data_IF_435308620408
#
_entry.id   IF_435308620408
#
_cell.length_a   1.000
_cell.length_b   1.000
_cell.length_c   1.000
_cell.angle_alpha   90.00
_cell.angle_beta   90.00
_cell.angle_gamma   90.00
#
_symmetry.space_group_name_H-M   'P 1'
#
loop_
_entity.id
_entity.type
_entity.pdbx_description
1 polymer ?
#
# COMPACT_ATOMS: atom_id res chain seq x y z
N UNK A 1 -2.38 4.62 2.41
CA UNK A 1 -3.32 4.97 1.29
C UNK A 1 -2.20 5.91 0.65
N UNK A 2 -0.86 5.75 0.50
CA UNK A 2 0.51 5.63 -0.38
C UNK A 2 0.57 4.86 -1.15
N UNK A 3 -0.33 4.15 -2.27
CA UNK A 3 -0.26 3.45 -3.01
C UNK A 3 1.03 3.30 -4.21
N UNK A 4 1.16 4.72 -4.50
CA UNK A 4 2.88 5.02 -5.02
C UNK A 4 3.98 4.05 -4.80
N UNK A 5 3.79 4.50 -3.75
CA UNK A 5 5.32 3.60 -2.48
C UNK A 5 5.38 1.96 -2.32
N UNK A 6 3.80 1.48 -1.99
CA UNK A 6 3.79 0.30 -1.85
C UNK A 6 3.70 -0.39 -3.43
N UNK A 7 3.20 -0.12 -4.01
CA UNK A 7 3.27 -0.74 -5.74
C UNK A 7 4.60 -0.83 -6.26
N UNK A 8 5.54 0.34 -5.83
CA UNK A 8 6.91 0.16 -6.59
C UNK A 8 7.99 -0.77 -5.84
N UNK A 9 7.99 -0.77 -4.13
CA UNK A 9 8.14 -1.58 -3.48
C UNK A 9 7.91 -2.96 -3.71
N UNK A 10 6.37 -3.14 -4.51
CA UNK A 10 6.23 -4.73 -4.29
C UNK A 10 6.55 -4.93 -5.62
N UNK A 11 6.26 -4.28 -6.67
CA UNK A 11 6.21 -4.74 -8.11
C UNK A 11 7.86 -4.81 -8.26
N UNK A 12 8.78 -4.44 -7.41
CA UNK A 12 10.84 -3.83 -7.56
C UNK A 12 11.05 -5.25 -6.93
N UNK A 13 10.39 -5.75 -5.89
CA UNK A 13 11.02 -7.29 -5.30
C UNK A 13 10.47 -7.93 -5.60
N UNK A 14 9.35 -8.11 -6.45
CA UNK A 14 8.98 -8.91 -7.46
C UNK A 14 9.72 -9.57 -8.68
N UNK A 15 9.72 -8.23 -9.03
CA UNK A 15 11.12 -8.17 -10.29
C UNK A 15 12.10 -8.55 -10.22
N UNK A 16 12.59 -8.35 -9.19
CA UNK A 16 13.92 -8.80 -8.65
C UNK A 16 13.92 -9.80 -8.06
N UNK A 17 13.54 -10.67 -7.59
CA UNK A 17 13.77 -12.11 -7.11
C UNK A 17 12.68 -13.01 -8.06
N UNK A 18 13.60 -13.92 -8.15
CA UNK A 18 12.56 -14.66 -9.31
C UNK A 18 11.66 -15.76 -9.14
N UNK A 19 11.57 -16.19 -7.70
CA UNK A 19 10.75 -17.49 -6.96
C UNK A 19 9.43 -16.88 -6.09
N UNK A 20 8.15 -16.53 -6.53
CA UNK A 20 7.28 -16.53 -6.39
C UNK A 20 6.66 -16.70 -4.68
N UNK A 21 7.55 -17.81 -4.10
CA UNK A 21 7.20 -18.29 -3.26
C UNK A 21 8.09 -17.22 -2.07
N UNK A 22 9.26 -16.93 -2.34
CA UNK A 22 9.66 -15.63 -2.07
C UNK A 22 9.58 -14.03 -2.26
N UNK A 23 9.14 -13.65 -3.31
CA UNK A 23 8.74 -12.80 -3.87
C UNK A 23 7.43 -12.52 -3.02
N UNK A 24 6.64 -13.20 -3.49
CA UNK A 24 4.98 -12.61 -3.02
C UNK A 24 4.89 -12.58 -1.53
N UNK A 25 5.47 -13.12 -0.90
CA UNK A 25 5.78 -13.03 0.73
C UNK A 25 6.57 -11.44 0.84
N UNK A 26 7.65 -11.47 0.36
CA UNK A 26 8.40 -10.12 0.40
C UNK A 26 7.10 -8.74 0.26
N UNK A 27 6.57 -8.65 -0.72
CA UNK A 27 5.83 -8.33 -1.58
C UNK A 27 4.95 -7.54 -0.50
N UNK A 28 4.48 -8.57 -0.01
CA UNK A 28 3.01 -8.23 1.01
C UNK A 28 3.76 -7.41 2.76
N UNK A 29 5.07 -7.81 2.86
CA UNK A 29 5.88 -7.88 3.87
C UNK A 29 6.25 -5.79 3.81
N UNK A 30 6.40 -6.03 2.19
CA UNK A 30 6.40 -4.46 1.92
C UNK A 30 6.00 -3.62 2.55
N UNK A 31 4.36 -3.54 2.43
CA UNK A 31 3.60 -2.99 2.87
C UNK A 31 3.95 -2.34 4.46
N UNK A 32 3.83 -2.96 5.34
CA UNK A 32 4.77 -2.46 6.21
C UNK A 32 5.52 -1.98 7.03
N UNK A 33 6.42 -2.47 5.89
CA UNK A 33 8.27 -1.89 6.03
C UNK A 33 8.00 -0.50 5.82
N UNK A 34 7.39 -0.34 4.46
CA UNK A 34 6.88 1.31 3.81
C UNK A 34 6.49 1.98 4.57
N UNK A 35 5.32 1.65 5.51
CA UNK A 35 4.89 2.48 6.57
C UNK A 35 5.88 2.91 7.57
N UNK A 36 6.54 1.85 7.76
CA UNK A 36 7.50 2.70 9.02
C UNK A 36 8.13 3.90 8.59
N UNK A 37 8.43 4.32 7.50
CA UNK A 37 9.07 5.20 6.51
C UNK A 37 8.36 6.08 7.23
N UNK A 38 9.39 7.68 7.36
CA UNK A 38 8.35 9.49 7.29
C UNK A 38 7.64 9.13 5.82
N UNK A 39 6.80 9.48 6.17
CA UNK A 39 5.57 9.83 4.78
C UNK A 39 4.49 10.56 4.88
N UNK A 40 3.48 11.37 3.80
CA UNK A 40 2.88 11.97 4.16
C UNK A 40 1.43 10.65 3.59
N UNK A 41 0.63 10.86 4.40
CA UNK A 41 -0.89 10.07 4.83
C UNK A 41 -2.16 10.69 5.09
N UNK A 42 -3.38 10.48 4.33
CA UNK A 42 -4.20 11.39 4.18
C UNK A 42 -4.66 11.07 5.80
N UNK A 43 -5.35 12.05 6.24
CA UNK A 43 -6.16 12.10 7.63
C UNK A 43 -7.77 11.61 7.02
N UNK A 44 -7.85 10.35 6.93
CA UNK A 44 -8.46 9.39 6.99
C UNK A 44 -9.89 9.19 7.92
N UNK A 45 -9.31 9.31 8.93
CA UNK A 45 -9.80 8.93 10.63
C UNK A 45 -10.44 10.62 10.85
N UNK A 46 -9.42 11.65 10.70
CA UNK A 46 -10.29 12.36 11.17
C UNK A 46 -11.48 13.26 10.17
N UNK A 47 -11.26 12.94 9.08
CA UNK A 47 -12.23 12.82 7.80
C UNK A 47 -13.38 12.38 7.64
N UNK A 48 -13.46 11.20 7.82
CA UNK A 48 -14.19 9.99 7.72
C UNK A 48 -16.12 10.76 8.25
N UNK A 49 -15.92 11.03 9.71
CA UNK A 49 -16.46 11.83 10.38
C UNK A 49 -17.33 12.79 9.72
N UNK A 50 -16.40 13.73 9.00
CA UNK A 50 -17.11 14.97 8.73
C UNK A 50 -17.17 15.04 6.81
N UNK A 51 -16.85 13.84 6.47
CA UNK A 51 -17.22 13.79 4.61
C UNK A 51 -15.76 13.91 4.01
N UNK A 52 -15.00 12.63 3.44
CA UNK A 52 -13.55 12.84 2.84
C UNK A 52 -13.76 14.22 1.98
N UNK A 53 -12.88 14.97 2.15
CA UNK A 53 -12.00 16.47 1.56
C UNK A 53 -11.67 15.91 0.14
N UNK A 54 -12.75 16.53 -0.96
CA UNK A 54 -12.70 16.41 -2.29
C UNK A 54 -11.39 16.64 -2.85
N UNK A 55 -10.36 17.22 -2.10
CA UNK A 55 -8.38 17.44 -2.44
C UNK A 55 -7.72 15.80 -2.01
N UNK A 56 -8.28 15.54 -0.78
CA UNK A 56 -7.56 14.31 -0.06
C UNK A 56 -8.12 13.10 -1.10
N UNK A 57 -9.47 13.28 -1.97
CA UNK A 57 -10.23 12.08 -3.02
C UNK A 57 -9.03 12.18 -3.93
N UNK A 58 -9.09 13.18 -4.46
CA UNK A 58 -8.46 13.47 -5.58
C UNK A 58 -6.88 12.92 -5.48
N UNK A 59 -6.29 13.15 -4.43
CA UNK A 59 -4.76 12.83 -3.85
C UNK A 59 -4.43 11.47 -4.21
N UNK A 60 -5.69 10.99 -2.94
CA UNK A 60 -5.33 9.22 -3.40
C UNK A 60 -5.28 8.40 -4.39
N UNK A 61 -6.50 9.20 -5.32
CA UNK A 61 -6.89 8.53 -6.67
C UNK A 61 -5.74 9.00 -7.89
N UNK A 62 -5.01 10.07 -7.91
CA UNK A 62 -4.25 10.43 -8.21
C UNK A 62 -3.08 9.58 -7.97
N UNK A 63 -2.40 9.26 -6.67
CA UNK A 63 -1.30 8.31 -6.13
C UNK A 63 -1.24 6.66 -6.58
N UNK A 64 -3.13 6.63 -6.16
CA UNK A 64 -3.23 4.94 -6.82
C UNK A 64 -3.23 4.59 -8.29
N UNK A 65 -3.09 5.85 -9.24
CA UNK A 65 -3.00 5.95 -10.44
C UNK A 65 -1.52 6.06 -11.13
N UNK A 66 -1.04 6.61 -10.37
CA UNK A 66 0.72 6.70 -11.27
C UNK A 66 1.01 5.38 -10.17
N UNK A 67 0.69 5.03 -8.99
CA UNK A 67 1.37 3.28 -8.26
C UNK A 67 0.67 2.22 -9.36
N UNK A 68 -0.09 2.44 -10.06
CA UNK A 68 -0.79 1.31 -10.89
C UNK A 68 -0.01 1.17 -12.28
N UNK A 69 0.22 2.60 -12.75
CA UNK A 69 0.94 2.75 -14.10
C UNK A 69 2.16 2.58 -14.00
N UNK A 70 3.02 2.35 -13.05
CA UNK A 70 3.84 2.02 -12.37
C UNK A 70 4.49 0.65 -12.37
N UNK A 71 3.65 0.20 -11.36
CA UNK A 71 3.10 -1.57 -11.20
C UNK A 71 3.19 -1.69 -12.60
N UNK A 72 2.59 -1.73 -13.50
CA UNK A 72 2.15 -2.49 -14.82
C UNK A 72 3.27 -1.57 -15.50
N UNK A 73 3.84 -1.01 -15.69
CA UNK A 73 5.07 -0.72 -16.47
C UNK A 73 6.22 -1.42 -16.02
N UNK A 74 6.87 -1.60 -15.01
CA UNK A 74 7.68 -2.35 -14.40
C UNK A 74 7.50 -4.15 -14.70
N UNK A 75 6.35 -4.39 -14.06
CA UNK A 75 5.52 -5.69 -15.13
C UNK A 75 5.90 -5.64 -16.75
N UNK A 76 5.48 -5.21 -17.31
CA UNK A 76 5.70 -5.16 -18.70
C UNK A 76 7.29 -5.01 -19.38
N UNK A 77 8.57 -4.66 -18.20
CA UNK A 77 9.73 -4.92 -19.02
C UNK A 77 10.14 -6.33 -18.86
N UNK A 78 9.46 -7.01 -18.23
CA UNK A 78 9.36 -8.64 -18.30
C UNK A 78 8.87 -9.73 -19.64
N UNK A 79 8.27 -8.28 -20.84
CA UNK A 79 7.98 -8.85 -21.78
C UNK A 79 8.94 -9.68 -23.04
N UNK A 80 8.05 -11.29 -23.48
CA UNK A 80 6.95 -11.34 -23.49
C UNK A 80 6.84 -12.57 -22.22
N UNK A 81 7.39 -12.64 -21.29
CA UNK A 81 7.10 -13.98 -20.22
C UNK A 81 6.20 -13.31 -19.78
N UNK A 82 5.24 -14.02 -19.74
CA UNK A 82 3.93 -13.57 -18.87
C UNK A 82 3.84 -14.09 -17.83
N UNK A 83 4.48 -15.54 -17.08
CA UNK A 83 4.18 -16.05 -16.31
C UNK A 83 5.41 -14.85 -15.29
N UNK A 84 6.35 -14.18 -15.45
CA UNK A 84 6.83 -12.99 -14.41
C UNK A 84 6.05 -11.80 -14.34
N UNK A 85 5.55 -11.83 -15.81
CA UNK A 85 4.41 -10.57 -16.03
C UNK A 85 3.33 -10.48 -14.49
N UNK A 86 2.91 -11.75 -14.60
CA UNK A 86 1.60 -12.23 -13.72
C UNK A 86 2.09 -12.24 -12.08
N UNK A 87 3.42 -12.29 -12.00
CA UNK A 87 4.41 -12.59 -11.29
C UNK A 87 4.29 -10.70 -10.41
N UNK A 88 4.74 -10.04 -11.41
CA UNK A 88 5.28 -8.31 -11.01
C UNK A 88 3.87 -7.88 -10.29
N UNK A 89 2.92 -8.38 -11.24
CA UNK A 89 1.51 -7.83 -10.93
C UNK A 89 0.85 -8.53 -9.31
N UNK A 90 1.21 -9.33 -9.31
CA UNK A 90 0.36 -9.46 -8.12
C UNK A 90 1.66 -9.12 -7.03
N UNK A 91 2.51 -8.83 -7.26
CA UNK A 91 3.74 -8.52 -5.90
C UNK A 91 3.02 -6.68 -5.92
N UNK A 92 3.10 -6.53 -6.99
CA UNK A 92 2.27 -4.96 -6.59
C UNK A 92 0.87 -4.98 -5.87
N UNK A 93 0.27 -5.60 -6.18
CA UNK A 93 -1.28 -6.04 -5.72
C UNK A 93 -1.10 -6.29 -4.18
N UNK A 94 -0.04 -7.42 -3.80
CA UNK A 94 -0.03 -7.44 -2.31
C UNK A 94 0.42 -6.71 -1.87
N UNK A 95 1.66 -5.78 -1.95
CA UNK A 95 1.72 -4.51 -1.19
C UNK A 95 0.76 -3.75 -1.26
N UNK A 96 -0.42 -3.86 -1.73
CA UNK A 96 -1.45 -2.40 -1.95
C UNK A 96 -2.65 -3.07 -1.11
N UNK A 97 -2.73 -4.52 -0.70
CA UNK A 97 -3.82 -5.53 0.04
C UNK A 97 -4.11 -5.09 1.11
N UNK A 98 -3.73 -4.52 1.99
CA UNK A 98 -4.13 -3.48 3.19
C UNK A 98 -4.76 -2.75 3.44
N UNK A 99 -4.49 -1.69 2.21
CA UNK A 99 -4.92 -0.62 1.89
C UNK A 99 -6.47 -1.03 1.51
N UNK A 100 -6.51 -1.66 0.28
CA UNK A 100 -7.53 -2.05 -0.50
C UNK A 100 -8.48 -2.56 0.27
N UNK A 101 -8.32 -3.23 1.38
CA UNK A 101 -8.68 -3.74 2.26
C UNK A 101 -10.07 -2.73 3.42
N UNK A 102 -8.89 -1.69 3.78
CA UNK A 102 -9.21 -0.68 4.76
C UNK A 102 -9.85 0.26 3.89
N UNK A 103 -10.25 0.30 2.60
CA UNK A 103 -10.50 1.34 2.15
C UNK A 103 -12.32 1.54 1.60
N UNK A 104 -12.83 0.09 2.02
CA UNK A 104 -14.11 -0.23 1.59
C UNK A 104 -15.04 0.36 3.19
N UNK A 105 -13.93 0.60 4.50
CA UNK A 105 -14.32 1.35 5.57
C UNK A 105 -13.89 2.43 5.49
N UNK A 106 -13.55 3.54 5.10
CA UNK A 106 -13.04 4.97 5.13
C UNK A 106 -13.89 5.45 3.72
N UNK A 107 -14.62 4.71 2.75
CA UNK A 107 -15.51 5.34 2.08
C UNK A 107 -16.88 5.08 1.63
N UNK A 108 -17.05 3.65 1.77
CA UNK A 108 -18.41 3.37 2.13
C UNK A 108 -18.88 2.94 3.60
N UNK A 109 -18.20 3.15 4.88
CA UNK A 109 -18.39 2.94 6.03
C UNK A 109 -19.09 1.23 6.54
N UNK A 110 -18.47 0.63 5.62
CA UNK A 110 -18.57 -0.84 5.20
C UNK A 110 -17.99 -1.90 6.47
N UNK A 111 -18.16 -2.48 7.12
CA UNK A 111 -17.01 -2.88 8.62
C UNK A 111 -17.54 -4.16 8.59
N UNK A 112 -16.36 -4.96 8.96
CA UNK A 112 -16.67 -6.44 9.14
C UNK A 112 -15.54 -6.89 10.08
N UNK A 113 -15.98 -8.23 10.62
CA UNK A 113 -14.40 -8.76 11.70
C UNK A 113 -13.19 -8.60 10.85
N UNK A 114 -13.00 -8.69 9.57
CA UNK A 114 -11.88 -8.72 8.76
C UNK A 114 -11.20 -7.24 8.68
N UNK A 115 -11.94 -6.69 8.24
CA UNK A 115 -11.43 -5.52 7.96
C UNK A 115 -11.28 -4.67 9.39
N UNK A 116 -11.82 -4.37 10.14
CA UNK A 116 -11.69 -4.34 11.61
C UNK A 116 -9.71 -4.93 12.55
N UNK A 117 -9.70 -5.99 12.23
CA UNK A 117 -8.62 -6.88 12.48
C UNK A 117 -7.09 -6.31 11.50
N UNK A 118 -7.81 -6.16 10.07
CA UNK A 118 -6.57 -5.31 9.72
C UNK A 118 -6.31 -3.55 9.67
N UNK A 119 -7.49 -2.79 9.67
CA UNK A 119 -7.39 -1.41 11.00
C UNK A 119 -6.50 -1.61 12.21
N UNK A 120 -6.60 -2.61 13.11
CA UNK A 120 -6.00 -2.50 13.93
C UNK A 120 -4.57 -3.04 14.29
N UNK A 121 -4.03 -3.86 13.35
CA UNK A 121 -2.64 -4.03 12.78
C UNK A 121 -1.86 -3.05 12.12
N UNK A 122 -2.69 -2.27 11.37
CA UNK A 122 -2.42 -0.63 10.55
C UNK A 122 -2.24 -0.29 11.49
N UNK A 123 -2.88 0.44 12.47
CA UNK A 123 -2.93 1.49 13.49
C UNK A 123 -1.81 1.45 14.18
N UNK A 124 -1.14 0.01 14.86
CA UNK A 124 -0.10 -0.38 15.65
C UNK A 124 0.96 0.32 14.85
N UNK A 125 1.13 -0.32 13.80
CA UNK A 125 2.44 -0.02 12.77
C UNK A 125 2.68 1.67 12.60
N UNK A 126 1.32 2.19 12.33
CA UNK A 126 1.58 3.65 12.21
C UNK A 126 1.83 4.63 13.40
N UNK A 127 1.39 3.80 14.88
CA UNK A 127 1.80 4.58 15.66
C UNK A 127 3.25 4.62 16.26
N UNK A 128 4.26 3.07 15.77
CA UNK A 128 5.08 2.72 15.97
C UNK A 128 6.27 3.64 15.25
N UNK A 129 5.43 4.32 13.95
CA UNK A 129 6.68 5.03 13.07
C UNK A 129 6.25 6.72 13.39
N UNK A 130 5.31 7.40 14.53
CA UNK A 130 5.05 8.14 14.59
C UNK A 130 6.17 8.48 16.13
N UNK A 131 6.12 7.44 16.75
CA UNK A 131 7.38 7.60 18.11
C UNK A 131 8.85 7.43 17.83
N UNK A 132 9.09 6.83 16.57
CA UNK A 132 10.79 6.89 15.89
C UNK A 132 10.61 8.30 15.64
N UNK A 133 10.02 8.93 14.96
CA UNK A 133 10.25 10.19 14.29
C UNK A 133 10.47 11.02 15.41
N UNK A 134 9.59 11.28 16.45
CA UNK A 134 9.82 11.86 17.80
C UNK A 134 11.26 11.32 18.59
N UNK A 135 11.80 10.43 18.59
CA UNK A 135 12.98 9.87 19.07
C UNK A 135 14.10 10.19 18.06
N UNK A 136 14.24 10.41 16.58
CA UNK A 136 15.05 10.86 15.94
C UNK A 136 14.92 12.48 15.87
N UNK A 137 14.24 13.14 15.68
CA UNK A 137 14.34 14.72 16.06
C UNK A 137 14.70 15.31 17.79
N UNK A 138 14.96 14.57 18.60
CA UNK A 138 15.43 14.80 20.08
C UNK A 138 16.85 14.67 20.27
#
# INVERSE_FOLDING_TARGET
>A
MLEFAHVLAGATIAYKIQNPLFSLPLALISHFLVDLLPHWNPRLDEEKNNGIKKTTFIFILLDSFIGLFLGLFIAFLKWPNFQRIGIIILGAFLAVLPDLIEAPFYFFGYQNKLIAKVLDFQKTTKETSLSNLEFFLK
#
